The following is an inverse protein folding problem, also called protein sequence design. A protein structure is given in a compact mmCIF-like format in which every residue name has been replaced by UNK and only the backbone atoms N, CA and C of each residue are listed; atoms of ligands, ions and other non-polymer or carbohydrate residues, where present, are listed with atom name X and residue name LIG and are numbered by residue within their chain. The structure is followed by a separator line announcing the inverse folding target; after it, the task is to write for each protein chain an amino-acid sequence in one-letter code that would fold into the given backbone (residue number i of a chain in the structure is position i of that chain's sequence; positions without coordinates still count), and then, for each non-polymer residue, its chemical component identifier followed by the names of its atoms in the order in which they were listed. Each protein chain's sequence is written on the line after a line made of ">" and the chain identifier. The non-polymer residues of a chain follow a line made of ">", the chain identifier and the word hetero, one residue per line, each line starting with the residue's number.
data_IF_990652433575
#
_entry.id   IF_990652433575
#
_cell.length_a   1.000
_cell.length_b   1.000
_cell.length_c   1.000
_cell.angle_alpha   90.00
_cell.angle_beta   90.00
_cell.angle_gamma   90.00
#
_symmetry.space_group_name_H-M   'P 1'
#
loop_
_entity.id
_entity.type
_entity.pdbx_description
1 polymer ?
#
# COMPACT_ATOMS: atom_id res chain seq x y z
N UNK A 1 -1.16 13.02 -7.29
CA UNK A 1 -1.54 12.15 -6.50
C UNK A 1 -0.97 10.41 -7.42
N UNK A 2 -0.25 9.78 -7.29
CA UNK A 2 -0.24 8.54 -7.77
C UNK A 2 -0.53 7.22 -6.89
N UNK A 3 -1.10 6.04 -7.43
CA UNK A 3 -2.02 4.87 -7.28
C UNK A 3 -0.71 4.02 -7.38
N UNK A 4 -0.38 3.19 -6.54
CA UNK A 4 0.60 1.88 -6.52
C UNK A 4 -0.21 0.58 -6.52
N UNK A 5 -0.70 -0.12 -6.96
CA UNK A 5 -1.61 -1.46 -7.00
C UNK A 5 -0.83 -2.26 -7.05
N UNK A 6 -0.39 -3.45 -5.73
CA UNK A 6 0.19 -4.44 -5.81
C UNK A 6 -0.41 -5.49 -6.24
N UNK A 7 -1.47 -5.25 -6.72
CA UNK A 7 -1.86 -6.46 -7.50
C UNK A 7 -2.35 -7.87 -6.83
N UNK A 8 -1.64 -8.66 -7.25
CA UNK A 8 -1.62 -10.39 -6.65
C UNK A 8 -0.17 -10.63 -7.23
N UNK A 9 1.08 -9.41 -6.78
CA UNK A 9 2.74 -9.73 -7.07
C UNK A 9 2.83 -10.33 -5.71
N UNK A 10 3.90 -11.44 -5.80
CA UNK A 10 4.67 -11.79 -5.22
C UNK A 10 5.28 -10.51 -4.17
N UNK A 11 6.21 -9.48 -4.71
CA UNK A 11 6.99 -8.78 -4.94
C UNK A 11 5.65 -7.61 -3.76
N UNK A 12 4.79 -7.99 -3.50
CA UNK A 12 3.40 -6.96 -3.48
C UNK A 12 2.25 -7.55 -2.28
N UNK A 13 2.64 -8.98 -1.85
CA UNK A 13 2.42 -9.68 -0.73
C UNK A 13 3.35 -9.95 0.22
N UNK A 14 2.43 -9.78 1.98
CA UNK A 14 2.88 -10.13 2.99
C UNK A 14 4.67 -9.55 3.14
N UNK A 15 5.62 -10.23 3.84
CA UNK A 15 6.83 -9.19 4.25
C UNK A 15 7.53 -7.86 2.87
N UNK A 16 7.26 -8.71 2.25
CA UNK A 16 7.57 -7.71 0.52
C UNK A 16 6.48 -6.30 0.16
N UNK A 17 5.50 -6.48 0.89
CA UNK A 17 4.27 -5.91 0.24
C UNK A 17 5.10 -4.86 1.82
N UNK A 18 5.16 -4.97 3.05
CA UNK A 18 5.44 -4.01 3.96
C UNK A 18 6.72 -3.42 3.94
N UNK A 19 8.05 -4.09 3.36
CA UNK A 19 9.51 -3.56 2.71
C UNK A 19 8.96 -2.87 1.36
N UNK A 20 8.32 -3.01 0.74
CA UNK A 20 7.67 -1.82 -0.42
C UNK A 20 7.08 -1.02 -0.07
N UNK A 21 6.09 -0.84 1.03
CA UNK A 21 5.11 0.05 1.47
C UNK A 21 6.17 1.28 2.26
N UNK A 22 7.40 0.84 2.76
CA UNK A 22 8.54 1.46 4.16
C UNK A 22 9.05 2.18 2.43
N UNK A 23 9.70 1.75 1.26
CA UNK A 23 10.19 2.30 0.17
C UNK A 23 9.36 3.35 -0.13
N UNK A 24 8.10 3.24 -0.69
CA UNK A 24 6.93 4.04 -1.08
C UNK A 24 7.13 5.50 0.25
N UNK A 25 7.47 5.51 1.42
CA UNK A 25 7.20 5.86 2.59
C UNK A 25 7.94 7.07 2.35
N UNK A 26 9.57 6.43 2.14
CA UNK A 26 10.61 7.03 1.90
C UNK A 26 11.01 8.12 0.55
N UNK A 27 10.19 7.46 0.07
CA UNK A 27 9.95 8.36 -1.70
C UNK A 27 8.93 9.64 -1.11
N UNK A 28 7.54 8.95 -0.82
CA UNK A 28 6.33 10.35 -0.55
C UNK A 28 7.34 11.28 0.31
N UNK A 29 8.22 11.01 1.29
CA UNK A 29 8.52 12.03 2.09
C UNK A 29 9.44 13.08 1.26
N UNK A 30 10.30 12.19 0.44
CA UNK A 30 11.61 13.23 -0.29
C UNK A 30 10.77 13.94 -1.66
N UNK A 31 10.02 13.16 -2.23
CA UNK A 31 9.59 13.94 -3.46
C UNK A 31 8.11 14.74 -3.06
N UNK A 32 8.19 14.92 -2.16
CA UNK A 32 6.87 15.50 -1.83
C UNK A 32 5.01 15.16 -2.30
N UNK A 33 5.45 13.97 -3.45
CA UNK A 33 4.24 13.48 -4.11
C UNK A 33 3.47 12.31 -3.49
N UNK A 34 2.18 13.00 -3.32
CA UNK A 34 1.38 12.12 -2.74
C UNK A 34 0.98 10.64 -3.39
N UNK A 35 1.84 9.60 -2.81
CA UNK A 35 1.51 8.10 -3.35
C UNK A 35 0.95 7.43 -2.48
N UNK A 36 0.18 6.33 -3.10
CA UNK A 36 -1.13 5.68 -2.19
C UNK A 36 -1.02 4.34 -2.43
N UNK A 37 -0.31 3.51 -1.68
CA UNK A 37 -0.47 1.97 -2.28
C UNK A 37 -1.95 1.42 -1.88
N UNK A 38 -2.10 0.66 -3.10
CA UNK A 38 -3.10 -0.16 -2.92
C UNK A 38 -3.21 -1.58 -2.81
N UNK A 39 -3.09 -2.10 -1.28
CA UNK A 39 -2.46 -3.57 -0.95
C UNK A 39 -3.63 -4.84 -1.09
N UNK A 40 -3.21 -5.66 -0.85
CA UNK A 40 -3.86 -6.92 -0.77
C UNK A 40 -4.81 -6.88 0.82
N UNK A 41 -6.17 -7.54 0.55
CA UNK A 41 -7.10 -7.73 1.43
C UNK A 41 -6.11 -8.73 2.81
N UNK A 42 -5.57 -9.15 2.81
CA UNK A 42 -4.99 -10.18 3.50
C UNK A 42 -3.63 -9.22 4.34
N UNK A 43 -3.01 -8.25 3.35
CA UNK A 43 -1.89 -7.23 3.89
C UNK A 43 -2.25 -6.00 4.41
N UNK A 44 -3.92 -5.71 4.41
CA UNK A 44 -4.16 -4.34 5.03
C UNK A 44 -4.05 -3.86 6.23
N UNK A 45 -4.05 -4.99 7.05
CA UNK A 45 -4.44 -4.50 8.55
C UNK A 45 -3.14 -4.34 9.12
N UNK A 46 -1.83 -4.99 8.83
CA UNK A 46 -0.22 -5.05 9.25
C UNK A 46 0.17 -3.79 8.34
N UNK A 47 -0.25 -3.73 6.94
CA UNK A 47 0.51 -2.39 6.29
C UNK A 47 -0.24 -0.75 6.76
N UNK A 48 -1.42 -0.90 7.07
CA UNK A 48 -1.84 0.03 7.53
C UNK A 48 -1.50 0.62 8.55
N UNK A 49 -1.13 -0.42 9.72
CA UNK A 49 -0.61 0.07 11.32
C UNK A 49 0.91 0.51 11.34
N UNK A 50 1.71 -0.19 10.28
CA UNK A 50 3.13 0.14 9.74
C UNK A 50 3.48 1.19 9.18
N UNK A 51 2.39 2.43 8.42
CA UNK A 51 2.86 3.34 7.45
C UNK A 51 1.91 4.30 8.46
N UNK A 52 2.76 5.90 7.51
CA UNK A 52 1.68 7.08 8.13
C UNK A 52 1.05 7.32 6.91
N UNK A 53 1.36 6.54 5.40
CA UNK A 53 0.93 6.94 4.14
C UNK A 53 -0.54 6.72 4.03
N UNK A 54 -1.15 6.87 3.30
CA UNK A 54 -3.01 6.84 2.66
C UNK A 54 -2.88 5.64 1.72
N UNK A 55 -3.65 4.23 2.92
CA UNK A 55 -3.37 3.43 2.20
C UNK A 55 -4.84 2.85 1.30
N UNK A 56 -4.73 2.12 0.70
CA UNK A 56 -6.21 1.63 -0.15
C UNK A 56 -6.49 0.24 0.03
N UNK A 57 -7.69 -0.10 -0.25
CA UNK A 57 -7.86 -1.80 -0.40
C UNK A 57 -8.21 -1.37 -2.14
N UNK A 58 -7.51 -2.94 -2.67
CA UNK A 58 -7.58 -3.20 -4.41
C UNK A 58 -9.11 -3.23 -4.46
N UNK A 59 -10.41 -3.88 -3.55
CA UNK A 59 -11.19 -3.87 -3.86
C UNK A 59 -12.59 -4.11 -2.50
N UNK A 60 -13.77 -2.92 -2.84
CA UNK A 60 -14.83 -2.94 -1.85
C UNK A 60 -16.02 -3.58 -3.00
N UNK A 61 -16.27 -4.91 -2.27
CA UNK A 61 -17.81 -5.39 -3.09
C UNK A 61 -18.99 -4.28 -2.81
N UNK A 62 -20.09 -4.48 -3.82
CA UNK A 62 -21.11 -3.35 -3.40
C UNK A 62 -22.24 -3.67 -2.66
N UNK A 63 -22.08 -4.99 -1.68
CA UNK A 63 -23.25 -5.23 -1.24
C UNK A 63 -22.90 -5.69 0.66
N UNK A 64 -22.28 -4.21 0.68
CA UNK A 64 -21.47 -4.10 2.61
C UNK A 64 -23.21 -3.69 2.84
#
# INVERSE_FOLDING_TARGET
>A
MIFINFKTYEQGTGDNAEALVQTIESIAESSHVKLIPVVQAVDLATIASTTKLEVWIQKVDESF
#
